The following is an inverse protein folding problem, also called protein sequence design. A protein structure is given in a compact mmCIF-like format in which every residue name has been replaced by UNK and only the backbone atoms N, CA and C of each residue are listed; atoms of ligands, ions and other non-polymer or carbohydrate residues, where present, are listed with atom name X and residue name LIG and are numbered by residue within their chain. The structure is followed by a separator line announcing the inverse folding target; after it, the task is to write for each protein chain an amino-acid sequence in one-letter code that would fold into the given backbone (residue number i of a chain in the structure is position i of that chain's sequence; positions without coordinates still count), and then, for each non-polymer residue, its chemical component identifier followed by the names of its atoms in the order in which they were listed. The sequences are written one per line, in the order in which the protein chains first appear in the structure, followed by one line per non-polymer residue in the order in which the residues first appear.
data_IF_167066641718
#
_entry.id   IF_167066641718
#
_cell.length_a   1.000
_cell.length_b   1.000
_cell.length_c   1.000
_cell.angle_alpha   90.00
_cell.angle_beta   90.00
_cell.angle_gamma   90.00
#
_symmetry.space_group_name_H-M   'P 1'
#
loop_
_entity.id
_entity.type
_entity.pdbx_description
1 polymer ?
#
# COMPACT_ATOMS: atom_id res chain seq x y z
N UNK A 1 -3.55 -13.86 3.05
CA UNK A 1 -2.47 -12.97 3.34
C UNK A 1 -2.79 -12.64 5.04
N UNK A 2 -3.39 -11.88 5.72
CA UNK A 2 -3.75 -11.56 6.61
C UNK A 2 -4.55 -11.44 8.04
N UNK A 3 -5.39 -12.82 6.80
CA UNK A 3 -6.66 -13.34 7.82
C UNK A 3 -7.53 -11.63 8.25
N UNK A 4 -7.68 -11.22 7.75
CA UNK A 4 -8.55 -9.72 8.38
C UNK A 4 -10.03 -9.84 7.93
N UNK A 5 -10.51 -9.26 8.85
CA UNK A 5 -12.36 -9.55 8.53
C UNK A 5 -12.11 -8.30 7.87
N UNK A 6 -13.55 -8.91 7.20
CA UNK A 6 -14.09 -8.26 5.33
C UNK A 6 -13.95 -6.75 5.48
N UNK A 7 -14.53 -6.27 6.99
CA UNK A 7 -14.86 -5.24 6.86
C UNK A 7 -13.74 -4.52 7.24
N UNK A 8 -12.70 -4.81 7.54
CA UNK A 8 -11.02 -4.23 7.74
C UNK A 8 -10.59 -3.45 6.69
N UNK A 9 -10.71 -2.55 6.00
CA UNK A 9 -9.92 -2.33 4.97
C UNK A 9 -8.13 -2.06 4.80
N UNK A 10 -7.31 -2.64 4.18
CA UNK A 10 -6.28 -2.02 4.15
C UNK A 10 -6.10 -0.06 3.69
N UNK A 11 -5.04 0.11 4.79
CA UNK A 11 -4.95 1.54 4.31
C UNK A 11 -4.23 2.09 3.36
N UNK A 12 -4.94 3.20 2.76
CA UNK A 12 -4.36 4.09 1.20
C UNK A 12 -3.25 4.39 1.57
N UNK A 13 -1.81 4.38 0.70
CA UNK A 13 -0.64 5.43 0.71
C UNK A 13 -0.82 5.74 -0.68
N UNK A 14 -1.05 7.23 -0.62
CA UNK A 14 -0.98 8.22 -1.76
C UNK A 14 0.09 9.40 -1.76
N UNK A 15 0.50 10.06 -3.01
CA UNK A 15 0.73 11.18 -3.19
C UNK A 15 -0.11 12.55 -2.51
N UNK A 16 0.49 13.28 -2.09
CA UNK A 16 0.40 13.98 -1.31
C UNK A 16 -0.53 15.35 -2.14
N UNK A 17 -0.03 15.51 -3.49
CA UNK A 17 -0.58 16.41 -4.66
C UNK A 17 -1.71 15.98 -5.07
N UNK A 18 -2.29 14.51 -4.68
CA UNK A 18 -3.32 13.79 -5.44
C UNK A 18 -5.03 13.87 -4.27
N UNK A 19 -4.41 13.97 -2.86
CA UNK A 19 -5.16 13.78 -2.27
C UNK A 19 -6.52 14.73 -2.22
N UNK A 20 -6.85 15.69 -2.82
CA UNK A 20 -7.79 15.94 -3.69
C UNK A 20 -8.59 15.50 -4.39
N UNK A 21 -7.95 14.16 -4.44
CA UNK A 21 -8.70 13.46 -6.58
C UNK A 21 -9.26 12.19 -5.65
N UNK A 22 -8.70 12.20 -4.46
CA UNK A 22 -9.25 10.74 -3.61
C UNK A 22 -9.94 10.56 -2.17
N UNK A 23 -9.92 11.88 -2.02
CA UNK A 23 -10.08 12.05 -0.08
C UNK A 23 -10.87 13.34 0.36
N UNK A 24 -11.60 13.85 1.17
CA UNK A 24 -12.27 14.82 1.57
C UNK A 24 -12.21 14.89 3.00
N UNK A 25 -11.39 15.80 3.95
CA UNK A 25 -10.81 16.61 3.30
C UNK A 25 -9.72 16.71 2.59
N UNK A 26 -9.16 17.41 1.88
CA UNK A 26 -7.94 16.89 0.78
C UNK A 26 -6.62 17.27 1.87
N UNK A 27 -6.52 17.55 3.11
CA UNK A 27 -5.19 18.40 3.68
C UNK A 27 -4.34 16.93 4.16
N UNK A 28 -3.01 17.14 3.86
CA UNK A 28 -2.04 16.10 4.11
C UNK A 28 -2.78 15.05 5.78
N UNK A 29 -2.46 14.27 5.46
CA UNK A 29 -2.55 13.07 6.64
C UNK A 29 -1.27 12.18 6.71
N UNK A 30 0.07 12.42 6.88
CA UNK A 30 1.40 11.56 6.51
C UNK A 30 1.11 10.63 7.71
N UNK A 31 0.39 10.17 8.72
CA UNK A 31 0.88 9.14 9.62
C UNK A 31 -0.25 8.48 9.84
N UNK A 32 -1.42 8.51 8.66
CA UNK A 32 -2.41 7.45 9.22
C UNK A 32 -3.44 7.34 10.46
N UNK A 33 -3.47 8.87 10.72
CA UNK A 33 -4.15 9.02 11.95
C UNK A 33 -5.34 8.89 12.27
N UNK A 34 -6.10 9.68 10.75
CA UNK A 34 -7.64 10.20 10.30
C UNK A 34 -8.12 9.70 9.83
N UNK A 35 -9.47 9.28 9.37
CA UNK A 35 -10.46 9.10 8.62
C UNK A 35 -10.49 9.73 7.77
N UNK A 36 -10.56 9.78 6.27
CA UNK A 36 -11.11 10.93 5.33
C UNK A 36 -12.10 10.26 4.56
N UNK A 37 -12.77 10.96 4.40
CA UNK A 37 -14.11 10.64 3.22
C UNK A 37 -13.36 10.06 1.88
N UNK A 38 -13.64 8.84 1.31
CA UNK A 38 -13.29 8.47 0.14
C UNK A 38 -14.36 9.19 -0.81
N UNK A 39 -13.85 10.01 -1.83
CA UNK A 39 -14.66 10.88 -2.78
C UNK A 39 -14.23 10.31 -4.63
N UNK A 40 -13.71 9.03 -4.60
CA UNK A 40 -13.63 8.58 -6.02
C UNK A 40 -14.06 7.17 -5.71
N UNK A 41 -14.26 6.62 -6.76
CA UNK A 41 -14.77 4.80 -6.81
C UNK A 41 -13.64 4.24 -7.44
N UNK A 42 -12.61 4.84 -7.59
CA UNK A 42 -11.10 3.83 -8.65
C UNK A 42 -10.19 3.13 -7.71
N UNK A 43 -10.84 3.42 -5.92
CA UNK A 43 -9.54 2.71 -5.02
C UNK A 43 -11.05 1.71 -4.08
N UNK A 44 -11.49 0.76 -4.58
CA UNK A 44 -12.35 0.47 -3.42
C UNK A 44 -11.83 -0.81 -2.30
N UNK A 45 -10.57 -0.82 -2.79
CA UNK A 45 -9.72 -1.88 -2.18
C UNK A 45 -9.47 -1.70 -1.05
N UNK A 46 -9.23 -0.22 -0.79
CA UNK A 46 -8.84 0.68 0.48
C UNK A 46 -9.62 1.12 0.88
N UNK A 47 -11.29 1.40 0.77
CA UNK A 47 -12.65 2.02 1.05
C UNK A 47 -13.14 0.80 2.00
N UNK A 48 -13.75 1.76 3.55
CA UNK A 48 -14.49 1.12 4.60
C UNK A 48 -16.26 1.54 3.78
N UNK A 49 -17.05 0.30 4.01
CA UNK A 49 -18.03 0.07 4.11
C UNK A 49 -19.11 1.34 4.04
N UNK A 50 -18.42 2.81 5.15
CA UNK A 50 -19.44 3.90 5.11
C UNK A 50 -18.93 4.71 4.19
N UNK A 51 -17.58 4.32 3.54
CA UNK A 51 -16.79 5.20 2.79
C UNK A 51 -16.17 5.84 2.79
N UNK A 52 -15.30 5.48 4.00
CA UNK A 52 -14.15 6.04 4.59
C UNK A 52 -12.94 5.63 4.40
N UNK A 53 -11.78 6.20 4.59
CA UNK A 53 -10.34 5.48 4.30
C UNK A 53 -9.26 6.04 5.63
N UNK A 54 -8.03 5.69 5.80
CA UNK A 54 -7.12 6.44 7.01
C UNK A 54 -5.86 6.44 6.43
N UNK A 55 -5.62 7.57 5.17
CA UNK A 55 -4.95 7.64 4.14
C UNK A 55 -3.67 8.08 4.75
N UNK A 56 -2.31 7.36 4.33
CA UNK A 56 -1.10 8.13 4.34
C UNK A 56 -0.52 9.10 2.95
N UNK A 57 -0.33 10.09 3.03
CA UNK A 57 -0.53 11.26 2.40
C UNK A 57 1.12 11.59 2.52
N UNK A 58 2.08 11.22 1.03
CA UNK A 58 3.70 11.48 1.38
C UNK A 58 3.78 12.65 -0.06
N UNK A 59 4.91 12.90 0.20
CA UNK A 59 5.20 14.24 -0.52
C UNK A 59 6.59 13.75 -0.54
N UNK A 60 7.64 14.61 -1.53
CA UNK A 60 9.43 14.27 -1.72
C UNK A 60 10.06 14.19 -0.75
N UNK A 61 9.80 15.62 -0.12
CA UNK A 61 10.38 16.12 1.18
C UNK A 61 10.31 14.99 2.32
N UNK A 62 9.33 14.24 2.41
CA UNK A 62 9.14 13.28 3.68
C UNK A 62 10.09 11.83 3.03
N UNK A 63 9.80 11.47 1.79
CA UNK A 63 9.98 10.30 1.48
C UNK A 63 10.21 10.11 -0.58
N UNK A 64 11.00 10.16 -0.78
CA UNK A 64 11.21 10.50 -1.94
C UNK A 64 11.26 9.05 -2.64
N UNK A 65 11.88 8.28 -2.19
CA UNK A 65 11.49 6.88 -2.62
C UNK A 65 10.38 6.05 -2.51
N UNK A 66 9.19 6.18 -2.05
CA UNK A 66 7.86 6.01 -2.27
C UNK A 66 7.12 7.25 -3.01
N UNK A 67 7.27 8.50 -2.85
CA UNK A 67 6.89 9.42 -3.68
C UNK A 67 6.79 8.65 -5.47
N UNK A 68 8.56 8.38 -5.62
CA UNK A 68 8.80 7.81 -6.78
C UNK A 68 7.81 7.01 -7.23
N UNK A 69 7.92 5.61 -6.60
CA UNK A 69 6.77 4.29 -6.69
C UNK A 69 5.37 5.16 -6.99
N UNK A 70 5.16 5.91 -6.21
CA UNK A 70 3.67 6.10 -6.54
C UNK A 70 3.58 6.90 -7.43
N UNK A 71 4.03 7.83 -8.10
CA UNK A 71 4.46 9.03 -9.06
C UNK A 71 4.72 8.16 -10.56
N UNK A 72 5.37 6.99 -10.49
CA UNK A 72 5.73 5.79 -11.41
C UNK A 72 4.35 5.15 -11.75
N UNK A 73 3.51 4.30 -10.56
CA UNK A 73 2.37 3.75 -10.28
C UNK A 73 1.27 4.56 -11.20
N UNK A 74 1.45 5.41 -10.63
CA UNK A 74 0.10 6.70 -11.10
C UNK A 74 0.21 6.61 -12.88
N UNK A 75 1.28 6.97 -13.08
CA UNK A 75 1.80 7.22 -14.70
C UNK A 75 1.45 6.36 -15.74
N UNK A 76 1.59 4.84 -14.82
CA UNK A 76 1.40 3.31 -15.67
C UNK A 76 -0.15 3.15 -15.66
N UNK A 77 -0.80 3.02 -14.05
CA UNK A 77 -2.13 2.29 -14.01
C UNK A 77 -2.99 3.43 -13.80
N UNK A 78 -2.90 5.16 -14.03
CA UNK A 78 -3.74 6.55 -13.85
C UNK A 78 -4.35 6.11 -12.46
N UNK A 79 -4.08 5.37 -11.20
CA UNK A 79 -4.33 5.30 -9.92
C UNK A 79 -3.41 5.64 -9.05
N UNK A 80 -3.51 6.70 -8.44
CA UNK A 80 -2.06 7.35 -7.70
C UNK A 80 -2.25 7.33 -5.77
N UNK A 81 -2.62 5.47 -6.04
CA UNK A 81 -2.96 4.76 -4.76
C UNK A 81 -2.78 3.66 -4.03
N UNK A 82 -1.67 3.38 -3.23
CA UNK A 82 -1.62 1.75 -3.06
C UNK A 82 -2.32 1.14 -1.55
N UNK A 83 -1.96 -0.26 -1.66
CA UNK A 83 -2.48 -0.44 -0.64
C UNK A 83 -1.36 -0.66 0.67
N UNK A 84 -1.43 -0.15 1.60
CA UNK A 84 -0.38 -0.10 2.78
C UNK A 84 -0.51 -0.32 3.95
N UNK A 85 0.16 -1.35 4.58
CA UNK A 85 0.04 -2.40 5.76
C UNK A 85 0.96 -2.80 6.09
N UNK A 86 1.07 -3.11 7.74
CA UNK A 86 2.38 -3.19 8.52
C UNK A 86 2.94 -4.63 8.01
N UNK A 87 4.65 -4.51 7.63
CA UNK A 87 5.07 -5.81 7.16
C UNK A 87 5.31 -6.53 8.78
N UNK A 88 4.57 -7.45 9.14
CA UNK A 88 4.53 -8.44 10.18
C UNK A 88 4.21 -9.58 10.45
N UNK A 89 4.45 -10.38 11.29
CA UNK A 89 3.98 -11.65 11.53
C UNK A 89 2.45 -11.09 13.08
N UNK A 90 1.61 -12.17 12.75
CA UNK A 90 0.49 -11.81 13.53
C UNK A 90 0.95 -12.32 15.19
N UNK A 91 0.74 -11.09 15.89
CA UNK A 91 0.94 -10.54 17.15
C UNK A 91 2.74 -10.31 17.81
N UNK A 92 3.49 -10.32 16.67
CA UNK A 92 4.94 -9.86 16.24
C UNK A 92 5.33 -8.01 16.18
N UNK A 93 6.39 -8.06 16.42
CA UNK A 93 6.96 -6.64 16.08
C UNK A 93 6.66 -6.81 14.27
N UNK A 94 7.32 -5.20 13.84
CA UNK A 94 7.87 -5.55 12.34
C UNK A 94 9.21 -6.06 12.18
N UNK A 95 8.88 -6.40 11.02
CA UNK A 95 10.05 -7.32 10.29
C UNK A 95 11.78 -6.62 10.16
N UNK A 96 12.69 -7.12 10.56
CA UNK A 96 14.03 -6.01 10.46
C UNK A 96 14.91 -7.07 10.31
N UNK A 97 14.67 -8.32 9.88
CA UNK A 97 15.92 -9.18 8.99
C UNK A 97 15.15 -9.88 8.21
N UNK A 98 16.03 -9.57 6.45
CA UNK A 98 15.93 -10.31 5.66
C UNK A 98 15.34 -11.69 5.36
N UNK A 99 16.33 -12.19 6.45
CA UNK A 99 15.74 -14.13 6.60
C UNK A 99 14.31 -14.10 7.21
N UNK A 100 13.72 -12.81 8.07
CA UNK A 100 12.04 -12.97 8.39
C UNK A 100 11.46 -12.25 7.39
N UNK A 101 11.91 -11.90 6.76
CA UNK A 101 10.83 -11.61 5.14
C UNK A 101 10.90 -12.07 4.04
N UNK A 102 11.94 -12.72 4.06
CA UNK A 102 12.16 -14.03 2.85
C UNK A 102 11.10 -15.44 3.49
N UNK A 103 11.11 -15.57 4.68
CA UNK A 103 9.81 -16.23 5.59
C UNK A 103 9.04 -15.70 5.24
N UNK A 104 8.66 -14.49 5.69
CA UNK A 104 7.07 -13.85 5.48
C UNK A 104 6.32 -13.64 4.58
N UNK A 105 7.65 -13.55 3.26
CA UNK A 105 6.92 -13.76 1.82
C UNK A 105 6.48 -15.28 1.20
N UNK A 106 7.08 -16.11 1.62
CA UNK A 106 7.33 -17.64 1.73
C UNK A 106 5.76 -18.01 2.23
N UNK A 107 5.43 -17.85 3.19
CA UNK A 107 4.27 -18.26 4.36
C UNK A 107 2.86 -17.90 4.08
N UNK A 108 3.01 -16.40 3.36
CA UNK A 108 2.10 -15.62 3.00
C UNK A 108 1.71 -15.74 1.71
N UNK A 109 2.06 -16.38 1.04
CA UNK A 109 2.21 -16.64 -0.81
C UNK A 109 2.45 -15.24 -1.08
N UNK A 110 3.20 -14.09 -1.18
CA UNK A 110 3.62 -13.02 -2.15
C UNK A 110 4.61 -13.49 -3.55
N UNK A 111 3.76 -13.06 -4.44
CA UNK A 111 4.52 -12.88 -5.57
C UNK A 111 5.96 -12.22 -5.40
N UNK A 112 6.53 -11.27 -4.66
CA UNK A 112 7.77 -10.74 -4.53
C UNK A 112 7.91 -9.92 -3.29
N UNK A 113 8.56 -9.14 -3.22
CA UNK A 113 9.62 -8.06 -2.36
C UNK A 113 10.66 -7.47 -2.87
N UNK A 114 10.77 -6.41 -2.27
CA UNK A 114 12.04 -5.26 -2.98
C UNK A 114 12.49 -5.31 -1.55
N UNK A 115 14.24 -5.41 -1.32
CA UNK A 115 15.04 -5.35 -0.74
C UNK A 115 15.94 -4.00 -0.78
N UNK A 116 16.26 -3.24 -0.81
CA UNK A 116 17.15 -1.94 -0.87
C UNK A 116 16.62 -1.76 -2.62
N UNK A 117 17.98 -1.96 -3.69
CA UNK A 117 17.66 -1.68 -4.66
C UNK A 117 17.07 -3.22 -5.66
N UNK A 118 16.66 -4.24 -4.81
CA UNK A 118 16.71 -5.47 -5.72
C UNK A 118 15.09 -6.06 -5.28
N UNK A 119 14.90 -6.68 -6.15
CA UNK A 119 13.47 -7.10 -6.83
C UNK A 119 13.88 -8.68 -6.39
N UNK A 120 12.80 -9.59 -5.37
CA UNK A 120 13.40 -10.75 -5.31
C UNK A 120 11.63 -11.42 -5.83
N UNK A 121 12.06 -11.81 -6.53
CA UNK A 121 10.32 -13.04 -6.82
C UNK A 121 10.31 -14.05 -6.85
N UNK A 122 8.81 -14.65 -6.59
CA UNK A 122 9.00 -16.12 -6.29
C UNK A 122 8.74 -16.92 -7.29
N UNK A 123 9.62 -18.12 -7.54
CA UNK A 123 10.16 -19.00 -8.78
C UNK A 123 8.53 -19.33 -9.55
N UNK A 124 8.02 -19.98 -8.83
CA UNK A 124 6.59 -20.55 -9.80
C UNK A 124 5.06 -19.78 -9.71
N UNK A 125 5.15 -17.99 -9.11
CA UNK A 125 4.47 -17.68 -9.49
C UNK A 125 4.38 -16.46 -10.56
N UNK A 126 5.46 -16.57 -11.56
CA UNK A 126 5.72 -16.34 -12.79
C UNK A 126 5.25 -16.64 -14.34
N UNK A 127 3.97 -17.32 -13.93
CA UNK A 127 3.51 -18.15 -15.31
C UNK A 127 2.40 -17.90 -15.55
N UNK A 128 1.65 -16.89 -15.31
CA UNK A 128 0.17 -16.16 -15.43
C UNK A 128 0.78 -14.99 -16.40
N UNK A 129 -0.08 -14.94 -17.49
CA UNK A 129 -0.20 -14.12 -18.57
C UNK A 129 -0.59 -12.64 -18.34
N UNK A 130 0.09 -11.78 -18.48
CA UNK A 130 -0.53 -10.01 -18.65
C UNK A 130 -0.97 -10.21 -20.00
N UNK A 131 -2.04 -10.66 -20.47
CA UNK A 131 -3.22 -10.40 -21.57
C UNK A 131 -3.27 -9.16 -21.40
#
# INVERSE_FOLDING_TARGET
MKKREGFRPIAPICLEECMAEYFYPPDPSPFMLEFRKVISASIPAVTHVDNSARPQSVNKLQNIRMHQLLSTYHAVSGVGVLCNTSLNFNGCGFINRLSDLYRFASENELDGFVFEDKLFLHPDRHNENVK
#
